data_IF_561325352562
#
_entry.id   IF_561325352562
#
_cell.length_a   1.000
_cell.length_b   1.000
_cell.length_c   1.000
_cell.angle_alpha   90.00
_cell.angle_beta   90.00
_cell.angle_gamma   90.00
#
_symmetry.space_group_name_H-M   'P 1'
#
loop_
_entity.id
_entity.type
_entity.pdbx_description
1 polymer ?
#
# COMPACT_ATOMS: atom_id res chain seq x y z
N UNK A 1 36.42 22.44 26.57
CA UNK A 1 35.24 22.33 25.07
C UNK A 1 35.67 22.73 24.25
N UNK A 2 36.53 22.87 23.26
CA UNK A 2 36.57 22.68 21.54
C UNK A 2 36.62 20.93 21.79
N UNK A 3 37.45 20.44 22.25
CA UNK A 3 37.08 19.05 22.26
C UNK A 3 36.19 18.34 21.93
N UNK A 4 35.38 18.38 23.52
CA UNK A 4 33.88 18.08 23.46
C UNK A 4 33.00 18.60 22.33
N UNK A 5 32.96 19.75 21.89
CA UNK A 5 32.24 20.34 20.86
C UNK A 5 32.80 19.38 19.44
N UNK A 6 33.97 18.89 19.38
CA UNK A 6 34.75 18.11 18.07
C UNK A 6 33.89 16.91 18.07
N UNK A 7 34.29 16.15 19.58
CA UNK A 7 33.82 15.04 19.97
C UNK A 7 32.08 14.58 19.08
N UNK A 8 31.08 15.70 19.41
CA UNK A 8 29.99 15.50 19.28
C UNK A 8 29.56 16.10 17.92
N UNK A 9 30.30 16.83 17.25
CA UNK A 9 29.96 17.23 15.61
C UNK A 9 30.83 15.86 15.09
N UNK A 10 31.91 15.12 15.41
CA UNK A 10 31.85 13.30 14.97
C UNK A 10 30.87 12.46 14.99
N UNK A 11 30.49 12.43 15.96
CA UNK A 11 29.05 11.73 16.38
C UNK A 11 28.08 12.07 15.37
N UNK A 12 27.36 13.03 15.46
CA UNK A 12 26.70 13.92 14.84
C UNK A 12 26.68 13.55 13.40
N UNK A 13 28.27 13.52 13.13
CA UNK A 13 28.42 13.14 11.76
C UNK A 13 28.27 11.63 10.89
N UNK A 14 28.79 11.10 12.20
CA UNK A 14 28.60 9.13 12.58
C UNK A 14 27.08 8.89 12.34
N UNK A 15 26.46 9.60 13.15
CA UNK A 15 24.86 9.38 13.35
C UNK A 15 24.32 9.74 12.01
N UNK A 16 24.78 10.51 11.13
CA UNK A 16 24.04 11.42 10.04
C UNK A 16 23.01 10.38 9.11
N UNK A 17 21.67 10.60 9.09
CA UNK A 17 21.34 9.57 8.22
C UNK A 17 21.08 10.79 6.67
N UNK A 18 21.02 10.13 5.57
CA UNK A 18 20.85 10.64 4.18
C UNK A 18 19.73 11.80 3.94
N UNK A 19 20.12 12.77 3.75
CA UNK A 19 18.55 13.78 3.65
C UNK A 19 17.85 13.13 2.39
N UNK A 20 17.82 12.15 1.52
CA UNK A 20 17.22 11.94 0.19
C UNK A 20 16.53 10.38 0.50
N UNK A 21 17.36 9.32 0.97
CA UNK A 21 16.66 7.93 1.02
C UNK A 21 15.97 7.96 2.47
N UNK A 22 16.47 8.73 3.29
CA UNK A 22 16.67 8.14 5.01
C UNK A 22 17.35 7.42 5.19
N UNK A 23 16.59 6.70 6.60
CA UNK A 23 17.18 5.04 7.18
C UNK A 23 15.71 3.96 6.40
N UNK A 24 16.06 3.35 5.98
CA UNK A 24 14.96 2.02 5.70
C UNK A 24 14.40 1.58 6.76
N UNK A 25 13.37 2.34 6.92
CA UNK A 25 12.14 1.53 7.85
C UNK A 25 11.36 0.76 7.65
N UNK A 26 10.46 -0.24 8.27
CA UNK A 26 9.30 -0.94 7.77
C UNK A 26 8.25 -0.46 6.63
N UNK A 27 8.45 0.33 7.03
CA UNK A 27 7.06 1.28 6.15
C UNK A 27 7.97 1.10 4.56
N UNK A 28 9.45 2.16 4.30
CA UNK A 28 10.48 2.50 3.04
C UNK A 28 10.45 0.70 2.51
N UNK A 29 10.93 -0.16 3.82
CA UNK A 29 11.34 -1.25 2.56
C UNK A 29 9.93 -2.02 2.36
N UNK A 30 8.60 -1.90 3.19
CA UNK A 30 7.50 -2.58 2.42
C UNK A 30 7.34 -2.11 0.66
N UNK A 31 7.43 -0.66 0.40
CA UNK A 31 7.33 -0.57 -0.72
C UNK A 31 8.05 -1.58 -1.99
N UNK A 32 9.33 -1.94 -1.62
CA UNK A 32 10.15 -2.73 -2.29
C UNK A 32 10.09 -3.94 -2.73
N UNK A 33 9.71 -4.81 -0.96
CA UNK A 33 8.96 -6.42 -0.91
C UNK A 33 8.33 -6.76 -1.67
N UNK A 34 8.64 -6.90 -3.08
CA UNK A 34 7.35 -8.16 -3.61
C UNK A 34 7.30 -9.01 -3.19
N UNK A 35 5.78 -9.39 -3.08
CA UNK A 35 4.93 -10.82 -2.45
C UNK A 35 6.07 -11.61 -3.76
N UNK A 36 6.45 -12.90 -3.20
CA UNK A 36 6.93 -13.58 -4.28
C UNK A 36 5.78 -13.99 -5.48
N UNK A 37 6.31 -13.74 -6.58
CA UNK A 37 5.01 -14.25 -7.47
C UNK A 37 4.22 -15.73 -7.10
N UNK A 38 2.96 -15.81 -7.60
CA UNK A 38 2.25 -17.01 -6.80
C UNK A 38 2.56 -18.25 -7.54
N UNK A 39 2.84 -19.30 -7.22
CA UNK A 39 3.18 -20.30 -7.85
C UNK A 39 2.10 -20.22 -9.22
N UNK A 40 2.88 -21.30 -10.12
CA UNK A 40 1.37 -21.91 -11.36
C UNK A 40 0.53 -22.89 -10.68
N UNK A 41 -0.62 -22.72 -11.53
CA UNK A 41 -1.98 -23.22 -10.39
C UNK A 41 -1.73 -24.61 -10.90
N UNK A 42 -1.17 -25.04 -12.02
CA UNK A 42 -0.69 -26.62 -12.45
C UNK A 42 0.03 -27.21 -11.13
N UNK A 43 1.36 -26.33 -10.99
CA UNK A 43 2.53 -26.82 -9.81
C UNK A 43 1.88 -26.82 -8.80
N UNK A 44 0.99 -25.47 -8.14
CA UNK A 44 0.34 -25.39 -7.03
C UNK A 44 -0.74 -26.81 -6.50
N UNK A 45 -1.17 -27.39 -7.54
CA UNK A 45 -2.15 -27.98 -7.18
C UNK A 45 -1.39 -29.79 -7.18
N UNK A 46 -0.47 -29.80 -7.73
CA UNK A 46 0.17 -30.77 -8.13
C UNK A 46 1.12 -31.47 -6.96
N UNK A 47 1.00 -30.10 -5.77
CA UNK A 47 2.02 -30.26 -5.02
C UNK A 47 1.29 -29.78 -3.59
N UNK A 48 0.07 -29.88 -3.79
CA UNK A 48 -0.97 -29.43 -2.75
C UNK A 48 -0.18 -28.33 -1.72
N UNK A 49 -0.39 -27.63 -2.58
CA UNK A 49 0.18 -25.97 -1.90
C UNK A 49 -0.81 -25.15 -1.93
N UNK A 50 -1.27 -24.29 -0.68
CA UNK A 50 -2.21 -23.47 -1.39
C UNK A 50 -1.34 -21.92 -1.69
N UNK A 51 -1.92 -21.38 -3.16
CA UNK A 51 -1.09 -20.69 -3.35
C UNK A 51 -0.77 -19.48 -2.68
N UNK A 52 -1.78 -19.25 -1.78
CA UNK A 52 -1.86 -17.90 -1.25
C UNK A 52 -1.36 -17.88 0.55
N UNK A 53 -0.58 -18.86 0.31
CA UNK A 53 -0.43 -19.36 1.51
C UNK A 53 1.24 -18.18 2.43
N UNK A 54 1.94 -17.54 1.45
CA UNK A 54 2.86 -16.52 1.84
C UNK A 54 2.29 -14.55 1.64
N UNK A 55 1.03 -14.63 1.64
CA UNK A 55 0.46 -13.50 1.40
C UNK A 55 -0.83 -12.24 2.23
N UNK A 56 -0.22 -12.58 3.16
CA UNK A 56 -0.98 -12.48 4.69
C UNK A 56 -1.52 -10.77 4.53
N UNK A 57 -0.73 -10.04 3.99
CA UNK A 57 -0.74 -8.57 4.34
C UNK A 57 -1.12 -8.06 2.86
N UNK A 58 -2.62 -8.31 3.04
CA UNK A 58 -3.15 -7.95 1.80
C UNK A 58 -4.37 -6.84 1.89
N UNK A 59 -4.26 -5.08 2.31
CA UNK A 59 -4.93 -4.50 2.04
C UNK A 59 -5.17 -3.75 0.53
N UNK A 60 -4.02 -4.30 -0.38
CA UNK A 60 -4.49 -3.56 -1.81
C UNK A 60 -4.32 -4.81 -2.98
N UNK A 61 -5.25 -4.78 -3.57
CA UNK A 61 -5.02 -5.45 -5.14
C UNK A 61 -4.57 -4.71 -6.16
N UNK A 62 -4.10 -5.51 -6.85
CA UNK A 62 -4.15 -4.45 -8.37
C UNK A 62 -5.11 -4.28 -9.16
N UNK A 63 -5.84 -3.35 -10.08
CA UNK A 63 -6.84 -2.52 -10.85
C UNK A 63 -7.80 -1.70 -9.76
N UNK A 64 -7.80 -1.10 -8.69
CA UNK A 64 -7.95 -0.59 -7.47
C UNK A 64 -9.28 -1.75 -6.81
N UNK A 65 -9.17 -2.98 -6.51
CA UNK A 65 -9.70 -3.87 -6.45
C UNK A 65 -9.41 -4.42 -4.59
N UNK A 66 -10.25 -4.49 -3.26
CA UNK A 66 -10.14 -4.93 -2.15
C UNK A 66 -10.36 -6.04 -2.11
N UNK A 67 -9.62 -6.80 -1.28
CA UNK A 67 -10.21 -8.34 -0.96
C UNK A 67 -11.36 -8.41 -0.52
N UNK A 68 -12.06 -7.17 -0.25
CA UNK A 68 -13.59 -7.41 -0.05
C UNK A 68 -14.46 -7.50 -1.36
N UNK A 69 -13.93 -6.42 -2.09
CA UNK A 69 -14.85 -6.42 -3.40
C UNK A 69 -14.54 -7.68 -4.28
N UNK A 70 -13.12 -8.55 -4.04
CA UNK A 70 -13.29 -9.56 -5.03
C UNK A 70 -13.92 -10.84 -3.94
N UNK A 71 -14.14 -11.00 -3.25
CA UNK A 71 -15.20 -12.21 -2.31
C UNK A 71 -16.76 -12.16 -2.91
N UNK A 72 -17.08 -10.99 -2.38
CA UNK A 72 -18.63 -10.64 -2.91
C UNK A 72 -18.71 -10.90 -4.17
N UNK A 73 -17.89 -10.42 -5.31
CA UNK A 73 -17.57 -11.01 -6.58
C UNK A 73 -18.01 -12.09 -6.90
N UNK A 74 -16.83 -13.18 -6.12
CA UNK A 74 -16.80 -14.37 -6.20
C UNK A 74 -18.12 -15.17 -5.78
N UNK A 75 -18.63 -14.41 -4.60
CA UNK A 75 -19.54 -15.04 -4.38
C UNK A 75 -21.24 -14.74 -5.05
N UNK A 76 -21.41 -13.98 -5.55
CA UNK A 76 -22.35 -13.02 -6.41
C UNK A 76 -22.18 -13.75 -7.57
N UNK A 77 -21.27 -14.34 -8.53
CA UNK A 77 -20.91 -15.09 -9.35
C UNK A 77 -20.83 -16.41 -9.70
N UNK A 78 -21.01 -17.11 -8.13
CA UNK A 78 -21.22 -18.39 -7.71
C UNK A 78 -22.21 -18.71 -7.85
N UNK A 79 -23.56 -17.82 -7.38
CA UNK A 79 -24.45 -17.98 -7.58
C UNK A 79 -25.54 -17.90 -8.57
N UNK A 80 -25.06 -16.51 -9.34
CA UNK A 80 -25.47 -16.35 -10.89
C UNK A 80 -25.46 -17.60 -11.93
N UNK A 81 -24.10 -18.19 -11.50
CA UNK A 81 -23.57 -19.53 -12.61
C UNK A 81 -23.86 -20.38 -11.94
N UNK A 82 -24.57 -20.67 -10.80
CA UNK A 82 -25.11 -22.04 -10.20
C UNK A 82 -26.57 -22.81 -11.16
N UNK A 83 -25.42 -24.31 -11.69
CA UNK A 83 -26.25 -24.74 -12.80
C UNK A 83 -27.82 -24.97 -12.13
N UNK A 84 -29.18 -24.64 -13.13
CA UNK A 84 -30.16 -24.67 -12.74
C UNK A 84 -30.79 -26.28 -12.65
N UNK A 85 -31.71 -26.66 -11.70
CA UNK A 85 -31.69 -27.58 -11.79
C UNK A 85 -33.29 -27.80 -12.06
N UNK A 86 -33.75 -28.09 -13.05
CA UNK A 86 -35.11 -28.20 -13.52
C UNK A 86 -36.05 -29.16 -12.84
N UNK A 87 -36.86 -28.77 -11.74
CA UNK A 87 -37.51 -29.32 -10.95
C UNK A 87 -39.32 -29.61 -11.86
N UNK A 88 -39.33 -29.37 -12.53
CA UNK A 88 -40.56 -29.15 -13.43
C UNK A 88 -40.55 -30.07 -14.79
N UNK A 89 -40.95 -31.37 -15.03
CA UNK A 89 -40.70 -32.23 -16.27
C UNK A 89 -42.00 -31.53 -16.61
N UNK A 90 -41.92 -31.00 -17.81
CA UNK A 90 -43.26 -30.40 -18.84
C UNK A 90 -43.96 -31.32 -19.09
N UNK A 91 -43.23 -32.79 -18.74
CA UNK A 91 -44.56 -33.57 -18.93
C UNK A 91 -44.79 -34.77 -17.52
N UNK A 92 -45.16 -34.30 -16.90
CA UNK A 92 -45.66 -34.59 -15.64
C UNK A 92 -45.22 -35.92 -15.26
N UNK A 93 -44.66 -36.65 -15.29
CA UNK A 93 -44.18 -38.18 -14.67
C UNK A 93 -43.00 -37.37 -14.07
N UNK A 94 -43.06 -37.86 -12.51
CA UNK A 94 -42.17 -37.50 -11.12
C UNK A 94 -41.01 -38.25 -11.07
N UNK A 95 -40.48 -39.33 -12.04
CA UNK A 95 -40.20 -40.91 -11.22
C UNK A 95 -38.60 -40.66 -11.64
N UNK A 96 -38.11 -40.05 -12.06
CA UNK A 96 -36.71 -40.07 -12.50
C UNK A 96 -35.90 -38.96 -12.19
N UNK A 97 -35.52 -38.35 -11.30
CA UNK A 97 -34.28 -37.25 -11.04
C UNK A 97 -32.78 -38.35 -11.16
N UNK A 98 -32.45 -38.05 -12.16
CA UNK A 98 -30.90 -38.64 -12.11
C UNK A 98 -29.83 -37.82 -11.14
N UNK A 99 -29.62 -37.78 -10.25
CA UNK A 99 -29.20 -37.48 -9.24
C UNK A 99 -27.71 -37.40 -9.08
N UNK A 100 -27.08 -38.70 -9.67
CA UNK A 100 -25.80 -38.44 -10.28
C UNK A 100 -25.69 -37.04 -11.48
N UNK A 101 -26.57 -37.18 -12.35
CA UNK A 101 -25.95 -36.23 -13.35
C UNK A 101 -25.97 -34.90 -12.27
N UNK A 102 -27.32 -34.69 -11.94
CA UNK A 102 -26.98 -33.21 -11.00
C UNK A 102 -25.72 -33.33 -9.79
N UNK A 103 -25.46 -33.74 -9.46
CA UNK A 103 -24.28 -34.04 -8.42
C UNK A 103 -22.78 -34.15 -9.16
N UNK A 104 -22.28 -34.35 -10.56
CA UNK A 104 -21.74 -34.49 -11.59
C UNK A 104 -22.13 -32.40 -12.17
N UNK A 105 -22.82 -32.02 -12.39
CA UNK A 105 -22.93 -30.34 -12.95
C UNK A 105 -22.74 -29.93 -11.72
N UNK A 106 -22.73 -30.07 -10.60
CA UNK A 106 -22.67 -29.00 -9.19
C UNK A 106 -21.07 -29.57 -9.02
N UNK A 107 -20.61 -30.57 -9.13
CA UNK A 107 -19.31 -30.63 -9.20
C UNK A 107 -17.85 -30.14 -10.12
N UNK A 108 -18.80 -30.25 -11.37
CA UNK A 108 -17.77 -29.78 -12.47
C UNK A 108 -18.01 -28.00 -12.44
N UNK A 109 -19.28 -27.63 -11.68
CA UNK A 109 -19.42 -26.61 -11.70
C UNK A 109 -18.43 -25.44 -10.35
N UNK A 110 -18.60 -26.06 -9.59
CA UNK A 110 -17.38 -26.20 -8.30
C UNK A 110 -15.61 -26.26 -9.19
N UNK A 111 -15.77 -27.02 -9.62
CA UNK A 111 -14.13 -27.39 -9.94
C UNK A 111 -13.90 -26.04 -11.02
N UNK A 112 -14.86 -25.68 -12.20
CA UNK A 112 -14.59 -24.81 -12.67
C UNK A 112 -14.67 -23.42 -12.11
N UNK A 113 -15.51 -23.21 -10.91
CA UNK A 113 -15.72 -22.11 -10.04
C UNK A 113 -14.05 -21.35 -9.46
N UNK A 114 -13.83 -22.96 -8.96
CA UNK A 114 -12.48 -22.96 -8.15
C UNK A 114 -11.54 -22.76 -8.70
N UNK A 115 -11.35 -23.08 -10.55
CA UNK A 115 -9.93 -22.62 -11.32
C UNK A 115 -10.18 -21.22 -11.55
N UNK A 116 -11.42 -20.77 -11.92
CA UNK A 116 -11.71 -19.53 -11.99
C UNK A 116 -11.05 -18.57 -10.82
N UNK A 117 -11.37 -19.21 -9.38
CA UNK A 117 -11.15 -18.04 -8.54
C UNK A 117 -9.12 -17.68 -8.46
N UNK A 118 -9.11 -18.94 -8.51
CA UNK A 118 -7.27 -19.67 -8.58
C UNK A 118 -6.87 -17.95 -9.83
N UNK A 119 -7.43 -18.24 -10.65
CA UNK A 119 -6.91 -17.43 -12.11
C UNK A 119 -7.06 -16.11 -11.55
N UNK A 120 -8.31 -15.72 -11.03
CA UNK A 120 -8.24 -14.30 -10.70
C UNK A 120 -7.33 -13.22 -10.13
N UNK A 121 -7.03 -14.32 -8.64
CA UNK A 121 -6.39 -14.03 -7.33
C UNK A 121 -5.09 -13.62 -8.08
N UNK A 122 -4.42 -14.29 -9.67
CA UNK A 122 -3.29 -13.78 -9.47
C UNK A 122 -3.39 -13.19 -11.02
N UNK A 123 -4.61 -12.65 -11.57
CA UNK A 123 -4.62 -11.88 -12.40
C UNK A 123 -4.74 -10.14 -11.20
N UNK A 124 -5.01 -10.65 -10.40
CA UNK A 124 -5.49 -9.32 -9.50
C UNK A 124 -3.95 -8.66 -8.61
N UNK A 125 -3.11 -9.92 -8.16
CA UNK A 125 -2.04 -9.93 -7.82
C UNK A 125 -0.92 -8.62 -7.79
N UNK A 126 -0.60 -7.75 -7.22
CA UNK A 126 0.43 -6.76 -7.32
C UNK A 126 1.86 -7.43 -7.81
N UNK A 127 1.66 -9.01 -7.36
CA UNK A 127 3.18 -9.10 -8.02
C UNK A 127 3.22 -9.19 -9.50
N UNK A 128 2.41 -9.37 -9.96
CA UNK A 128 2.25 -8.96 -11.81
C UNK A 128 2.01 -7.86 -12.14
N UNK A 129 2.21 -6.75 -11.56
CA UNK A 129 1.60 -5.59 -11.72
C UNK A 129 2.86 -4.79 -12.22
N UNK A 130 2.72 -3.64 -13.21
CA UNK A 130 3.39 -2.59 -13.60
C UNK A 130 3.96 -1.60 -12.84
N UNK A 131 4.89 -1.69 -12.88
CA UNK A 131 5.65 -0.12 -12.10
C UNK A 131 4.68 1.00 -11.85
N UNK A 132 3.78 1.66 -12.64
CA UNK A 132 2.34 2.11 -12.59
C UNK A 132 1.20 1.43 -11.42
N UNK A 133 1.09 0.27 -11.91
CA UNK A 133 0.30 -0.10 -10.67
C UNK A 133 1.08 -0.38 -9.42
N UNK A 134 1.83 -0.99 -9.49
CA UNK A 134 2.86 -0.40 -7.94
C UNK A 134 2.58 1.13 -7.32
N UNK A 135 3.10 1.90 -7.93
CA UNK A 135 2.67 2.95 -7.52
C UNK A 135 1.73 4.18 -7.16
N UNK A 136 0.29 3.29 -8.06
CA UNK A 136 -0.33 3.24 -7.75
C UNK A 136 -1.36 3.24 -6.33
N UNK A 137 -1.15 1.53 -6.27
CA UNK A 137 -1.24 0.96 -4.80
C UNK A 137 -0.65 1.71 -3.88
N UNK A 138 0.55 1.60 -4.11
CA UNK A 138 1.68 2.44 -2.93
C UNK A 138 1.18 4.18 -2.09
N UNK A 139 0.42 4.41 -3.48
CA UNK A 139 -0.30 5.91 -2.93
C UNK A 139 -1.73 5.60 -2.07
N UNK A 140 -2.20 4.58 -2.28
CA UNK A 140 -3.77 4.10 -1.98
C UNK A 140 -3.26 3.88 -0.31
N UNK A 141 -2.24 3.09 -0.40
CA UNK A 141 -1.56 2.99 0.70
C UNK A 141 -0.99 3.94 2.07
N UNK A 142 -0.60 4.86 1.25
CA UNK A 142 -0.40 6.02 2.05
C UNK A 142 -1.16 6.67 1.90
N UNK A 143 -2.60 7.07 1.55
CA UNK A 143 -3.65 7.64 1.97
C UNK A 143 -4.20 7.01 3.41
N UNK A 144 -4.22 5.54 3.02
CA UNK A 144 -5.26 4.86 4.19
C UNK A 144 -3.85 5.32 5.28
N UNK A 145 -2.48 5.13 5.51
CA UNK A 145 -1.96 4.88 6.95
C UNK A 145 -1.31 6.53 7.09
N UNK A 146 -1.69 7.29 6.72
CA UNK A 146 -1.41 8.83 6.67
C UNK A 146 -2.57 9.94 6.93
N UNK A 147 -3.21 9.31 6.62
CA UNK A 147 -4.85 10.32 5.79
C UNK A 147 -5.15 10.61 7.30
N UNK A 148 -5.76 11.76 7.47
CA UNK A 148 -6.35 12.72 8.71
C UNK A 148 -7.54 11.53 9.32
N UNK A 149 -8.53 10.92 7.95
CA UNK A 149 -9.50 9.97 8.32
C UNK A 149 -9.50 8.70 9.38
N UNK A 150 -7.81 8.60 9.02
CA UNK A 150 -7.56 7.26 9.73
C UNK A 150 -6.53 7.52 11.25
N UNK A 151 -5.83 9.08 10.79
CA UNK A 151 -5.17 9.01 12.15
C UNK A 151 -5.81 10.18 13.07
N UNK A 152 -5.99 10.56 12.98
CA UNK A 152 -7.18 11.34 14.28
C UNK A 152 -8.17 10.17 14.91
N UNK A 153 -7.85 8.95 14.41
CA UNK A 153 -8.46 8.16 15.61
C UNK A 153 -7.45 7.01 16.16
N UNK A 154 -6.59 6.67 15.33
CA UNK A 154 -5.51 5.92 15.85
C UNK A 154 -4.34 6.03 16.82
N UNK A 155 -4.14 7.87 16.28
CA UNK A 155 -3.25 8.18 17.22
C UNK A 155 -3.04 9.15 18.46
N UNK A 156 -2.66 9.00 19.52
CA UNK A 156 -2.31 9.60 20.66
C UNK A 156 -2.97 11.33 20.39
N UNK A 157 -3.68 12.18 20.94
CA UNK A 157 -3.29 13.60 20.89
C UNK A 157 -2.66 14.20 21.57
N UNK A 158 -2.44 15.80 21.25
CA UNK A 158 -1.28 16.23 21.24
C UNK A 158 -1.64 17.10 22.70
N UNK A 159 -0.80 17.14 23.57
CA UNK A 159 -1.22 17.71 24.84
C UNK A 159 -1.75 18.76 24.91
N UNK A 160 -2.55 19.37 25.82
CA UNK A 160 -3.46 20.33 25.42
C UNK A 160 -3.96 20.82 24.31
N UNK A 161 -4.40 19.60 23.12
CA UNK A 161 -5.75 20.42 22.20
C UNK A 161 -6.22 19.99 22.73
N UNK A 162 -7.40 21.05 22.30
CA UNK A 162 -9.18 21.11 22.68
C UNK A 162 -9.81 20.12 22.39
N UNK A 163 -10.97 19.58 22.76
CA UNK A 163 -11.57 18.55 23.03
C UNK A 163 -12.39 18.29 21.67
N UNK A 164 -12.37 17.29 20.98
CA UNK A 164 -13.32 17.24 19.70
C UNK A 164 -14.76 17.40 20.04
N UNK A 165 -15.21 16.96 21.06
CA UNK A 165 -16.86 17.46 21.11
C UNK A 165 -16.95 18.44 20.98
N UNK A 166 -15.91 19.57 21.77
CA UNK A 166 -16.42 20.97 21.65
C UNK A 166 -15.80 21.70 20.36
N UNK A 167 -15.44 20.85 19.34
CA UNK A 167 -15.03 21.00 18.04
C UNK A 167 -16.95 20.95 17.02
N UNK A 168 -17.30 22.40 16.90
CA UNK A 168 -18.33 22.47 15.76
C UNK A 168 -17.69 22.99 14.72
N UNK A 169 -16.94 21.37 14.27
CA UNK A 169 -16.30 21.38 12.56
C UNK A 169 -17.56 20.18 11.82
N UNK A 170 -17.37 20.54 10.90
CA UNK A 170 -18.02 19.60 9.65
C UNK A 170 -17.55 18.68 10.04
N UNK A 171 -18.23 17.12 9.58
CA UNK A 171 -17.36 15.79 8.79
C UNK A 171 -16.98 16.05 7.53
N UNK A 172 -15.84 14.95 7.57
CA UNK A 172 -15.01 15.12 6.20
C UNK A 172 -16.33 14.41 4.91
N UNK A 173 -16.03 14.82 4.10
CA UNK A 173 -17.13 14.47 2.73
C UNK A 173 -16.74 12.95 2.84
N UNK A 174 -15.18 13.09 2.60
CA UNK A 174 -14.41 11.84 2.33
C UNK A 174 -13.07 11.72 2.24
N UNK A 175 -12.15 10.48 1.93
CA UNK A 175 -11.17 10.62 2.61
C UNK A 175 -9.95 11.58 2.27
N UNK A 176 -9.03 11.74 3.27
CA UNK A 176 -7.98 12.83 2.97
C UNK A 176 -6.86 12.43 1.82
N UNK A 177 -6.65 13.10 1.28
CA UNK A 177 -5.83 12.74 0.22
C UNK A 177 -4.85 13.79 0.06
N UNK A 178 -5.26 15.23 0.35
CA UNK A 178 -4.33 16.46 0.28
C UNK A 178 -3.78 16.87 1.47
N UNK A 179 -3.54 16.60 2.45
CA UNK A 179 -2.85 16.77 3.76
C UNK A 179 -1.31 16.74 3.21
N UNK A 180 -0.53 17.29 4.67
CA UNK A 180 0.83 17.30 4.69
C UNK A 180 1.34 15.90 4.60
N UNK A 181 0.91 15.40 5.34
CA UNK A 181 1.18 14.10 5.84
C UNK A 181 1.56 12.66 4.85
N UNK A 182 0.20 12.73 4.08
CA UNK A 182 -0.27 11.89 2.77
C UNK A 182 0.96 12.62 1.79
N UNK A 183 1.03 14.16 1.22
CA UNK A 183 1.61 14.28 0.64
C UNK A 183 2.99 14.07 0.54
N UNK A 184 4.17 14.22 1.83
CA UNK A 184 5.41 13.80 2.04
C UNK A 184 5.26 12.21 1.74
N UNK A 185 3.94 11.26 2.28
CA UNK A 185 4.33 10.42 1.98
C UNK A 185 4.51 9.76 0.82
N UNK A 186 3.83 10.41 -0.21
CA UNK A 186 3.42 9.64 -1.88
C UNK A 186 4.70 10.54 -2.55
N UNK A 187 5.55 11.46 -1.37
CA UNK A 187 6.73 12.11 -2.40
C UNK A 187 7.98 11.13 -2.11
N UNK A 188 8.18 10.71 -0.82
CA UNK A 188 8.68 9.48 -0.72
C UNK A 188 9.29 8.11 -1.18
N UNK A 189 7.92 7.77 -1.97
CA UNK A 189 7.85 6.81 -3.01
C UNK A 189 7.84 7.09 -4.34
N UNK A 190 8.05 8.27 -4.26
CA UNK A 190 8.54 8.59 -5.68
C UNK A 190 9.98 9.07 -5.98
N UNK A 191 10.65 9.20 -4.63
CA UNK A 191 11.75 9.98 -4.32
C UNK A 191 12.82 8.02 -4.50
N UNK A 192 11.74 7.53 -3.72
CA UNK A 192 12.65 6.18 -3.49
C UNK A 192 12.58 5.40 -5.15
N UNK A 193 11.52 5.69 -5.66
CA UNK A 193 11.37 4.67 -6.81
C UNK A 193 12.30 5.68 -8.39
N UNK A 194 12.66 6.78 -8.01
CA UNK A 194 13.35 7.39 -9.15
C UNK A 194 14.89 7.27 -8.64
N UNK A 195 15.27 7.33 -7.45
CA UNK A 195 16.81 7.20 -6.80
C UNK A 195 16.98 5.73 -7.42
N UNK A 196 16.04 5.07 -7.26
CA UNK A 196 16.74 3.39 -7.81
C UNK A 196 16.93 3.45 -9.58
N UNK A 197 15.51 4.17 -10.18
CA UNK A 197 15.79 4.07 -11.31
C UNK A 197 17.34 4.92 -11.75
N UNK A 198 17.56 5.92 -11.25
CA UNK A 198 18.75 6.50 -11.44
C UNK A 198 19.95 5.28 -11.27
N UNK A 199 19.97 4.83 -10.11
CA UNK A 199 20.75 3.65 -9.63
C UNK A 199 21.29 3.07 -10.71
N UNK A 200 20.35 2.38 -11.46
CA UNK A 200 20.48 1.75 -12.27
C UNK A 200 20.62 1.84 -14.02
N UNK A 201 20.18 3.20 -14.25
CA UNK A 201 20.44 3.77 -15.50
C UNK A 201 21.65 4.70 -15.17
N UNK A 202 22.73 4.70 -13.97
CA UNK A 202 23.71 5.55 -14.24
C UNK A 202 23.24 6.94 -14.16
N UNK A 203 24.46 8.15 -14.77
CA UNK A 203 24.87 9.00 -14.01
C UNK A 203 24.37 9.98 -15.62
N UNK A 204 24.06 9.30 -16.46
CA UNK A 204 23.79 9.77 -17.62
C UNK A 204 22.02 10.43 -18.19
N UNK A 205 21.52 9.89 -17.19
CA UNK A 205 19.79 10.52 -17.29
C UNK A 205 19.97 11.98 -16.00
N UNK A 206 20.63 13.19 -16.78
CA UNK A 206 20.58 14.25 -15.97
C UNK A 206 18.87 15.14 -15.75
N UNK A 207 17.86 14.53 -16.80
CA UNK A 207 17.02 15.53 -16.25
C UNK A 207 16.28 14.56 -15.27
N UNK A 208 16.11 13.28 -14.74
CA UNK A 208 15.59 12.73 -13.61
C UNK A 208 16.20 13.04 -12.92
N UNK A 209 18.03 13.09 -12.95
CA UNK A 209 18.67 13.45 -11.34
C UNK A 209 17.66 15.18 -11.07
N UNK A 210 17.16 15.84 -12.02
CA UNK A 210 16.77 17.84 -11.90
C UNK A 210 15.55 17.31 -10.80
N UNK A 211 14.71 15.97 -11.80
CA UNK A 211 13.37 15.37 -11.12
C UNK A 211 13.46 15.25 -9.80
N UNK A 212 14.56 14.33 -9.64
CA UNK A 212 14.84 13.74 -7.92
C UNK A 212 14.88 15.40 -7.42
N UNK A 213 15.43 15.91 -7.42
CA UNK A 213 15.32 17.29 -6.50
C UNK A 213 14.79 17.81 -6.43
N UNK A 214 13.87 18.31 -7.15
CA UNK A 214 12.75 19.03 -7.38
C UNK A 214 12.00 17.89 -6.49
N UNK A 215 11.62 16.97 -6.43
CA UNK A 215 10.95 15.97 -5.54
C UNK A 215 11.32 16.31 -3.92
N UNK A 216 12.49 16.16 -3.64
CA UNK A 216 13.24 16.39 -2.41
C UNK A 216 13.28 17.31 -1.71
N UNK A 217 13.53 18.67 -2.74
CA UNK A 217 12.81 19.49 -2.30
C UNK A 217 11.21 20.07 -1.90
N UNK A 218 10.79 19.38 -2.82
CA UNK A 218 9.48 19.73 -2.83
C UNK A 218 8.44 19.09 -1.16
N UNK A 219 9.24 17.86 -0.88
CA UNK A 219 9.15 17.16 0.68
C UNK A 219 9.29 17.93 1.31
N UNK A 220 10.98 18.28 1.53
CA UNK A 220 11.64 19.50 2.26
C UNK A 220 10.31 20.76 2.96
N UNK A 221 9.67 21.39 1.89
CA UNK A 221 9.36 22.38 1.83
C UNK A 221 8.06 21.85 2.71
N UNK A 222 6.94 20.63 2.22
CA UNK A 222 5.97 20.32 3.13
C UNK A 222 6.27 20.27 4.49
N UNK A 223 7.64 19.53 4.65
CA UNK A 223 7.74 18.98 6.19
C UNK A 223 8.29 20.45 7.01
N UNK A 224 8.75 21.33 6.73
CA UNK A 224 9.08 22.22 6.92
C UNK A 224 7.62 23.06 7.40
N UNK A 225 6.48 23.17 6.57
CA UNK A 225 5.44 23.79 6.76
C UNK A 225 4.77 22.34 7.95
N UNK A 226 4.39 21.01 7.66
CA UNK A 226 4.19 20.36 8.64
C UNK A 226 4.75 20.31 10.14
N UNK A 227 5.73 20.72 10.01
CA UNK A 227 6.72 20.92 12.11
C UNK A 227 6.38 22.72 12.26
N UNK A 228 5.91 23.17 11.37
CA UNK A 228 5.85 24.37 12.15
C UNK A 228 3.91 24.50 12.60
N UNK A 229 3.25 24.15 11.64
CA UNK A 229 1.59 23.82 12.00
C UNK A 229 1.37 22.85 13.09
N UNK A 230 2.25 21.68 13.38
CA UNK A 230 1.70 20.66 14.19
C UNK A 230 2.63 21.03 15.42
N UNK A 231 3.93 22.01 15.13
CA UNK A 231 4.70 22.38 16.49
C UNK A 231 5.70 21.59 17.04
N UNK A 232 5.76 20.25 16.42
CA UNK A 232 6.65 19.06 16.12
C UNK A 232 5.65 17.86 16.84
N UNK A 233 4.45 18.04 17.04
CA UNK A 233 3.56 17.01 17.87
C UNK A 233 3.46 15.59 17.33
N UNK A 234 2.33 14.65 17.80
CA UNK A 234 2.30 13.00 17.53
C UNK A 234 2.33 13.23 15.84
N UNK A 235 1.86 13.68 15.23
CA UNK A 235 1.63 13.78 13.58
C UNK A 235 2.60 13.41 12.53
N UNK A 236 3.74 14.68 13.32
CA UNK A 236 4.68 15.06 12.81
C UNK A 236 5.61 13.94 13.14
N UNK A 237 5.83 13.73 14.24
CA UNK A 237 6.77 12.69 14.90
C UNK A 237 6.61 11.40 13.95
N UNK A 238 5.26 10.97 14.38
CA UNK A 238 4.51 9.63 13.24
C UNK A 238 5.03 9.92 11.92
N UNK A 239 5.14 10.71 11.25
CA UNK A 239 5.62 10.73 9.69
C UNK A 239 6.95 10.99 9.72
N UNK A 240 7.67 11.23 10.48
CA UNK A 240 9.12 11.12 10.45
C UNK A 240 9.62 9.82 11.10
N UNK A 241 9.09 9.61 11.93
CA UNK A 241 9.54 7.51 11.86
C UNK A 241 8.93 7.13 10.71
N UNK A 242 8.34 7.08 10.43
CA UNK A 242 7.54 6.11 9.26
C UNK A 242 8.37 6.45 8.09
N UNK A 243 8.48 7.56 7.90
CA UNK A 243 9.62 7.74 6.66
C UNK A 243 11.51 7.68 6.70
N UNK A 244 11.67 7.66 7.89
CA UNK A 244 12.79 7.32 8.25
C UNK A 244 13.99 8.26 8.39
N UNK A 245 13.27 9.86 8.51
CA UNK A 245 13.80 10.99 8.06
C UNK A 245 13.74 11.92 9.34
N UNK A 246 15.18 12.48 9.43
CA UNK A 246 15.57 13.47 10.59
C UNK A 246 15.54 15.04 10.64
N UNK A 247 15.60 15.52 11.55
CA UNK A 247 15.00 16.94 11.80
C UNK A 247 16.06 18.09 10.57
N UNK A 248 17.03 17.13 11.07
CA UNK A 248 18.51 17.72 10.38
C UNK A 248 17.78 17.74 8.88
N UNK A 249 17.42 16.73 7.81
CA UNK A 249 17.24 16.85 6.80
C UNK A 249 16.34 17.74 6.80
N UNK A 250 15.32 17.92 7.84
CA UNK A 250 14.26 18.81 7.55
C UNK A 250 14.69 20.16 6.96
N UNK A 251 15.05 20.66 8.44
CA UNK A 251 16.29 21.96 8.23
C UNK A 251 16.99 22.34 7.63
N UNK A 252 18.09 21.79 7.34
CA UNK A 252 19.54 22.10 6.74
C UNK A 252 19.04 22.36 5.16
N UNK A 253 20.41 22.62 4.45
CA UNK A 253 20.17 22.75 2.83
C UNK A 253 20.70 20.98 2.41
N UNK A 254 19.60 20.62 1.90
CA UNK A 254 19.87 19.22 1.11
C UNK A 254 20.15 19.66 -0.80
N UNK A 255 21.87 19.80 -0.53
CA UNK A 255 22.76 19.69 -1.90
C UNK A 255 22.72 18.57 -2.17
N UNK A 256 22.50 18.08 -3.54
CA UNK A 256 22.41 16.44 -4.40
C UNK A 256 23.58 16.97 -4.99
N UNK A 257 24.39 16.16 -5.66
CA UNK A 257 25.35 16.38 -6.42
C UNK A 257 25.40 15.55 -7.70
#
# INVERSE_FOLDING_TARGET
NLEKRKERKKERLSSRIDPVLGTDTKFVESFDVQPPPLPPVDWARANDVNPLTGHKEKTHLNHYLTPEDLAEGFERSRRLTKPYIDNLTESGSADFIDTEKEENLISAHEKAHNRAVAAIQRITSLSVGSRSDKMRVQKARCIDLFGRHVTDKTLPRDPGAPDPAESNKTPRAGPDTGSSEVQVAILTVKIRNLARHLELKGPTDKHNKRNLRLLVHKRQKLLKYLKRKEKGGVRWRNVMEAIGLDDDAVQGEIMMR
#
